data_IF_921528332403
#
_entry.id   IF_921528332403
#
_cell.length_a   1.000
_cell.length_b   1.000
_cell.length_c   1.000
_cell.angle_alpha   90.00
_cell.angle_beta   90.00
_cell.angle_gamma   90.00
#
_symmetry.space_group_name_H-M   'P 1'
#
loop_
_entity.id
_entity.type
_entity.pdbx_description
1 polymer ?
#
# COMPACT_ATOMS: atom_id res chain seq x y z
N UNK A 1 6.64 17.47 -15.14
CA UNK A 1 7.11 16.42 -14.64
C UNK A 1 5.87 16.03 -13.38
N UNK A 2 5.78 14.89 -14.07
CA UNK A 2 4.80 13.85 -13.16
C UNK A 2 5.21 13.05 -12.38
N UNK A 3 5.41 13.27 -10.62
CA UNK A 3 5.72 12.58 -9.78
C UNK A 3 4.31 11.66 -9.27
N UNK A 4 4.67 10.26 -8.71
CA UNK A 4 3.63 9.83 -7.64
C UNK A 4 3.30 8.65 -8.57
N UNK A 5 3.47 7.58 -8.04
CA UNK A 5 2.92 5.79 -9.04
C UNK A 5 1.53 5.91 -9.81
N UNK A 6 0.38 6.52 -8.33
CA UNK A 6 -1.05 7.02 -8.85
C UNK A 6 -1.26 8.04 -9.92
N UNK A 7 -0.51 9.13 -10.15
CA UNK A 7 -0.45 10.30 -11.08
C UNK A 7 0.24 9.92 -12.38
N UNK A 8 1.14 9.02 -11.90
CA UNK A 8 1.78 8.28 -13.65
C UNK A 8 1.12 7.32 -14.00
N UNK A 9 -0.02 6.60 -13.48
CA UNK A 9 -0.88 5.67 -14.15
C UNK A 9 -1.62 6.81 -14.39
N UNK A 10 -2.79 7.46 -13.95
CA UNK A 10 -3.60 7.72 -14.36
C UNK A 10 -2.74 8.53 -15.59
N UNK A 11 -2.15 9.30 -15.87
CA UNK A 11 -1.57 10.22 -17.09
C UNK A 11 -1.03 9.01 -18.29
N UNK A 12 -0.64 7.82 -18.02
CA UNK A 12 -0.92 6.78 -18.97
C UNK A 12 -1.75 6.07 -19.41
N UNK A 13 -2.96 5.91 -18.73
CA UNK A 13 -4.74 5.78 -19.17
C UNK A 13 -5.14 6.33 -19.35
N UNK A 14 -5.01 7.85 -19.26
CA UNK A 14 -5.72 8.73 -20.53
C UNK A 14 -5.42 9.06 -21.63
N UNK A 15 -4.18 8.35 -21.71
CA UNK A 15 -3.36 8.30 -23.32
C UNK A 15 -3.71 7.10 -24.29
N UNK A 16 -4.35 6.25 -23.74
CA UNK A 16 -5.18 4.68 -23.74
C UNK A 16 -2.96 3.94 -23.87
N UNK A 17 -3.55 3.15 -23.12
CA UNK A 17 -3.28 1.52 -22.29
C UNK A 17 -3.44 0.59 -23.53
N UNK A 18 -2.77 -0.67 -24.04
CA UNK A 18 -3.35 -1.69 -24.70
C UNK A 18 -3.60 -2.53 -23.39
N UNK A 19 -3.30 -2.34 -22.18
CA UNK A 19 -3.75 -3.57 -21.26
C UNK A 19 -4.10 -2.21 -20.13
N UNK A 20 -5.47 -2.01 -19.67
CA UNK A 20 -5.84 -0.50 -19.04
C UNK A 20 -5.56 -1.53 -17.51
N UNK A 21 -5.13 -0.56 -17.02
CA UNK A 21 -4.47 -0.78 -15.32
C UNK A 21 -6.13 -0.43 -14.92
N UNK A 22 -7.05 0.19 -15.42
CA UNK A 22 -8.54 0.31 -14.65
C UNK A 22 -9.34 -0.96 -15.28
N UNK A 23 -10.12 -1.57 -14.14
CA UNK A 23 -11.09 -2.63 -14.52
C UNK A 23 -12.53 -1.81 -15.05
N UNK A 24 -13.07 -2.17 -15.80
CA UNK A 24 -14.48 -1.43 -16.43
C UNK A 24 -15.44 -1.73 -15.97
N UNK A 25 -15.58 -3.24 -15.01
CA UNK A 25 -16.67 -3.40 -14.47
C UNK A 25 -16.70 -3.17 -12.55
N UNK A 26 -17.83 -2.68 -12.29
CA UNK A 26 -18.16 -2.41 -10.95
C UNK A 26 -17.43 -3.10 -9.90
N UNK A 27 -17.37 -4.22 -9.81
CA UNK A 27 -16.99 -5.07 -8.27
C UNK A 27 -15.05 -4.99 -8.34
N UNK A 28 -14.53 -5.71 -9.95
CA UNK A 28 -13.47 -5.59 -10.31
C UNK A 28 -12.80 -4.08 -9.93
N UNK A 29 -13.22 -3.23 -10.56
CA UNK A 29 -12.49 -1.90 -9.98
C UNK A 29 -12.88 -1.21 -8.53
N UNK A 30 -13.59 -1.80 -7.87
CA UNK A 30 -13.47 -1.33 -6.66
C UNK A 30 -12.68 -2.03 -5.61
N UNK A 31 -12.70 -3.23 -6.11
CA UNK A 31 -11.05 -4.20 -5.45
C UNK A 31 -9.96 -3.63 -5.70
N UNK A 32 -10.01 -3.44 -7.19
CA UNK A 32 -8.46 -2.56 -7.60
C UNK A 32 -8.38 -1.79 -6.87
N UNK A 33 -9.18 -0.31 -6.38
CA UNK A 33 -9.38 0.91 -5.52
C UNK A 33 -8.37 0.08 -4.06
N UNK A 34 -9.54 -0.70 -3.69
CA UNK A 34 -9.24 -1.16 -2.49
C UNK A 34 -7.61 -1.57 -2.34
N UNK A 35 -7.58 -2.72 -2.84
CA UNK A 35 -5.80 -3.10 -3.26
C UNK A 35 -4.51 -2.38 -3.26
N UNK A 36 -5.05 -1.18 -4.59
CA UNK A 36 -4.54 0.36 -4.46
C UNK A 36 -3.96 0.97 -3.24
N UNK A 37 -5.25 1.60 -2.17
CA UNK A 37 -5.13 1.73 -1.05
C UNK A 37 -4.38 0.70 0.09
N UNK A 38 -4.63 -0.40 0.07
CA UNK A 38 -4.31 -1.24 1.42
C UNK A 38 -2.58 -1.38 0.74
N UNK A 39 -2.22 -1.69 -0.64
CA UNK A 39 -0.78 -1.86 -1.54
C UNK A 39 0.07 -0.87 -0.75
N UNK A 40 -0.59 0.53 -1.19
CA UNK A 40 0.09 1.91 -0.96
C UNK A 40 0.25 2.31 0.05
N UNK A 41 -0.74 1.62 1.20
CA UNK A 41 -0.69 2.50 3.08
C UNK A 41 -0.93 1.49 3.72
N UNK A 42 -1.27 0.83 3.58
CA UNK A 42 -1.55 -0.45 4.66
C UNK A 42 -0.45 -1.33 4.71
N UNK A 43 0.39 -2.26 3.94
CA UNK A 43 1.44 -2.82 4.28
C UNK A 43 3.01 -2.06 4.17
N UNK A 44 2.79 -0.67 4.46
CA UNK A 44 3.89 0.14 5.02
C UNK A 44 4.22 -0.29 6.01
N UNK A 45 3.44 -0.78 7.48
CA UNK A 45 4.68 -1.45 8.52
C UNK A 45 4.82 -2.62 8.14
N UNK A 46 4.67 -3.47 7.87
CA UNK A 46 5.45 -4.71 7.64
C UNK A 46 6.89 -4.73 6.66
N UNK A 47 6.27 -3.81 5.75
CA UNK A 47 7.72 -3.43 4.94
C UNK A 47 8.40 -2.58 5.85
N UNK A 48 8.41 -2.00 6.44
CA UNK A 48 8.96 -1.29 7.80
C UNK A 48 10.33 -1.92 8.57
N UNK A 49 9.02 -3.03 8.87
CA UNK A 49 9.87 -4.15 10.10
C UNK A 49 11.02 -4.69 9.54
N UNK A 50 10.55 -5.56 8.19
CA UNK A 50 11.08 -6.39 7.84
C UNK A 50 12.27 -5.73 7.32
N UNK A 51 12.30 -4.77 6.56
CA UNK A 51 13.49 -4.30 6.73
C UNK A 51 14.35 -3.95 7.49
N UNK A 52 14.29 -3.37 8.74
CA UNK A 52 14.86 -2.17 9.22
C UNK A 52 14.97 -3.35 10.75
N UNK A 53 14.43 -4.32 11.16
CA UNK A 53 14.50 -5.09 12.24
C UNK A 53 15.37 -6.57 12.33
N UNK A 54 15.53 -6.31 11.19
CA UNK A 54 16.52 -7.90 10.15
C UNK A 54 17.93 -7.75 10.06
N UNK A 55 18.63 -7.19 11.16
CA UNK A 55 19.74 -6.81 10.83
C UNK A 55 20.94 -8.23 10.88
N UNK A 56 20.51 -9.21 11.27
CA UNK A 56 21.42 -10.07 10.93
C UNK A 56 21.49 -10.80 9.48
N UNK A 57 20.53 -10.52 8.70
CA UNK A 57 20.23 -11.00 7.59
C UNK A 57 20.20 -10.15 6.35
N UNK A 58 20.03 -9.27 6.47
CA UNK A 58 19.48 -7.75 5.83
C UNK A 58 20.61 -6.59 5.92
N UNK A 59 21.55 -6.45 6.56
CA UNK A 59 22.39 -5.24 7.15
C UNK A 59 23.36 -5.60 6.12
N UNK A 60 24.02 -6.33 5.04
CA UNK A 60 25.37 -6.24 4.56
C UNK A 60 24.37 -5.85 3.00
N UNK A 61 23.44 -6.63 2.51
CA UNK A 61 22.59 -6.45 1.54
C UNK A 61 22.03 -5.07 1.78
N UNK A 62 21.95 -4.16 2.54
CA UNK A 62 21.19 -2.84 2.50
C UNK A 62 22.34 -1.52 2.83
N UNK A 63 23.12 -2.01 3.27
CA UNK A 63 24.81 -1.36 3.26
C UNK A 63 24.36 -1.06 2.01
N UNK A 64 25.15 -2.25 0.67
CA UNK A 64 24.97 -1.87 -0.68
C UNK A 64 24.24 -0.83 -1.45
N UNK A 65 22.71 -1.95 -1.12
CA UNK A 65 21.74 -2.19 -2.40
C UNK A 65 21.17 -0.30 -1.81
N UNK A 66 21.02 0.13 -0.67
CA UNK A 66 19.97 1.35 -0.19
C UNK A 66 20.96 2.75 -1.10
N UNK A 67 22.60 2.23 -0.78
CA UNK A 67 23.26 3.47 -1.39
C UNK A 67 23.59 3.65 -2.65
N UNK A 68 23.13 2.77 -3.25
CA UNK A 68 23.17 2.21 -5.08
C UNK A 68 21.97 2.85 -5.46
N UNK A 69 20.79 3.06 -4.65
CA UNK A 69 19.95 3.55 -4.87
C UNK A 69 19.54 5.33 -4.92
N UNK A 70 20.16 5.59 -3.48
CA UNK A 70 20.47 7.32 -3.10
C UNK A 70 21.68 8.30 -3.61
N UNK A 71 23.05 7.29 -4.16
CA UNK A 71 23.89 8.21 -4.59
C UNK A 71 24.91 6.91 -5.37
N UNK A 72 25.03 6.35 -6.72
CA UNK A 72 25.28 5.42 -7.15
C UNK A 72 26.54 6.19 -7.62
N UNK A 73 27.62 4.81 -7.41
CA UNK A 73 29.13 5.40 -7.46
C UNK A 73 29.58 5.81 -6.20
N UNK A 74 28.71 5.93 -4.91
CA UNK A 74 29.36 5.94 -3.39
C UNK A 74 30.60 4.82 -3.07
N UNK A 75 31.67 5.22 -2.32
CA UNK A 75 32.44 3.86 -1.95
C UNK A 75 32.98 4.49 -0.40
N UNK A 76 33.22 3.30 0.75
CA UNK A 76 33.96 3.68 1.34
C UNK A 76 33.78 4.54 2.32
N UNK A 77 33.97 5.55 2.90
CA UNK A 77 33.78 5.85 4.06
C UNK A 77 32.53 6.96 3.82
N UNK A 78 32.34 7.31 2.46
CA UNK A 78 31.54 7.98 1.67
C UNK A 78 29.86 7.19 1.88
N UNK A 79 30.00 6.18 1.21
CA UNK A 79 29.15 4.70 1.45
C UNK A 79 28.21 4.66 3.09
N UNK A 80 29.72 4.37 3.54
CA UNK A 80 29.14 4.30 5.11
C UNK A 80 28.54 5.47 5.70
N UNK A 81 29.10 6.49 5.49
CA UNK A 81 28.26 7.82 6.32
C UNK A 81 26.90 7.99 5.33
N UNK A 82 26.67 7.92 4.13
CA UNK A 82 25.88 7.88 3.53
C UNK A 82 24.19 6.70 3.94
N UNK A 83 24.53 5.52 4.44
CA UNK A 83 23.90 4.64 4.36
C UNK A 83 23.46 4.62 6.43
N UNK A 84 24.47 5.27 6.83
CA UNK A 84 24.27 5.85 8.44
C UNK A 84 23.31 6.37 8.70
N UNK A 85 22.95 7.77 7.71
CA UNK A 85 22.68 8.71 7.63
C UNK A 85 20.38 8.90 7.18
N UNK A 86 21.08 7.84 6.33
CA UNK A 86 19.70 7.32 5.73
C UNK A 86 18.91 6.31 6.60
N UNK A 87 19.57 5.31 6.97
CA UNK A 87 19.05 3.95 7.76
C UNK A 87 18.48 5.08 8.70
N UNK A 88 19.11 5.51 9.65
CA UNK A 88 18.84 6.41 10.84
C UNK A 88 17.50 7.20 10.81
N UNK A 89 17.14 7.60 9.50
CA UNK A 89 16.32 8.23 9.41
C UNK A 89 14.61 7.09 9.32
N UNK A 90 15.68 6.16 8.31
CA UNK A 90 14.15 5.21 8.26
C UNK A 90 13.66 4.37 9.31
N UNK A 91 14.65 3.96 9.98
CA UNK A 91 14.43 3.38 11.13
C UNK A 91 13.58 3.99 12.12
N UNK A 92 13.52 5.57 12.21
CA UNK A 92 13.12 6.31 13.19
C UNK A 92 11.72 6.42 12.49
N UNK A 93 11.67 6.52 10.89
CA UNK A 93 10.49 6.70 10.63
C UNK A 93 9.28 5.01 10.47
N UNK A 94 10.06 4.21 11.02
CA UNK A 94 9.58 2.64 11.17
C UNK A 94 8.63 2.81 12.35
N UNK A 95 9.02 3.88 13.19
CA UNK A 95 7.91 3.59 14.70
C UNK A 95 6.91 4.74 13.98
N UNK A 96 6.83 5.51 13.35
CA UNK A 96 5.50 6.39 12.75
C UNK A 96 4.61 5.23 12.21
N UNK A 97 5.26 4.10 12.14
CA UNK A 97 3.82 2.94 11.55
C UNK A 97 3.56 2.16 12.80
N UNK A 98 3.78 2.60 13.86
CA UNK A 98 3.55 1.46 15.06
C UNK A 98 4.66 0.48 14.91
N UNK A 99 6.11 0.25 14.50
CA UNK A 99 6.92 -0.71 14.53
C UNK A 99 7.92 -0.32 15.28
N UNK A 100 7.51 -1.28 16.49
CA UNK A 100 8.45 -1.91 17.86
C UNK A 100 9.19 -2.96 18.12
N UNK A 101 9.60 -3.53 19.86
CA UNK A 101 9.71 -4.52 20.18
C UNK A 101 8.21 -5.27 20.54
N UNK A 102 7.27 -4.67 21.05
CA UNK A 102 6.13 -4.66 21.75
C UNK A 102 5.20 -6.24 20.41
N UNK A 103 5.13 -4.78 19.30
CA UNK A 103 4.12 -5.27 18.06
C UNK A 103 5.06 -5.92 16.98
N UNK A 104 6.23 -6.19 16.97
CA UNK A 104 7.22 -6.97 15.53
C UNK A 104 6.77 -8.54 15.76
N UNK A 105 6.18 -9.43 16.84
CA UNK A 105 5.85 -10.29 16.46
C UNK A 105 4.38 -10.40 16.25
N UNK A 106 3.31 -9.42 16.46
CA UNK A 106 1.66 -9.04 15.30
C UNK A 106 1.75 -8.88 14.21
N UNK A 107 3.15 -8.18 14.08
CA UNK A 107 3.61 -7.60 12.71
C UNK A 107 3.80 -8.42 11.67
N UNK A 108 4.59 -9.19 11.98
CA UNK A 108 5.45 -10.88 11.57
C UNK A 108 3.88 -11.33 11.09
N UNK A 109 3.10 -12.09 12.07
CA UNK A 109 2.01 -13.14 12.19
C UNK A 109 1.39 -12.61 11.39
N UNK A 110 0.59 -10.99 11.67
CA UNK A 110 -0.23 -10.55 10.30
C UNK A 110 0.21 -10.46 8.98
N UNK A 111 1.29 -10.37 8.37
CA UNK A 111 2.40 -10.12 7.55
C UNK A 111 2.19 -11.96 6.50
N UNK A 112 2.03 -12.78 7.41
CA UNK A 112 2.19 -14.52 7.25
C UNK A 112 0.88 -14.38 6.76
N UNK A 113 -0.27 -14.02 7.47
CA UNK A 113 -1.67 -14.35 7.51
C UNK A 113 -2.07 -13.28 6.22
N UNK A 114 -1.57 -12.56 6.03
CA UNK A 114 -1.94 -12.39 4.07
C UNK A 114 -1.36 -12.89 3.30
N UNK A 115 -0.31 -13.34 3.37
CA UNK A 115 0.99 -14.32 2.42
C UNK A 115 -0.07 -15.66 2.62
N UNK A 116 0.02 -16.15 3.30
CA UNK A 116 -1.11 -17.01 3.27
C UNK A 116 -2.63 -16.84 2.42
N UNK A 117 -3.03 -16.11 2.67
CA UNK A 117 -4.39 -15.66 1.87
C UNK A 117 -3.87 -15.22 0.38
N UNK A 118 -2.88 -14.93 0.30
CA UNK A 118 -2.56 -14.12 -1.06
C UNK A 118 -1.98 -15.46 -2.03
N UNK A 119 -1.34 -16.61 -1.31
CA UNK A 119 -1.02 -17.42 -1.79
C UNK A 119 -1.94 -18.96 -2.53
N UNK A 120 -3.32 -18.73 -1.70
CA UNK A 120 -4.42 -19.51 -1.80
C UNK A 120 -4.86 -18.85 -3.02
N UNK A 121 -5.05 -17.34 -2.92
CA UNK A 121 -5.74 -16.68 -3.92
C UNK A 121 -4.90 -16.93 -5.55
N UNK A 122 -3.30 -16.95 -5.29
CA UNK A 122 -2.90 -16.75 -6.21
C UNK A 122 -2.50 -18.42 -6.52
N UNK A 123 -3.06 -19.42 -6.04
CA UNK A 123 -3.00 -20.90 -6.51
C UNK A 123 -3.85 -21.01 -8.16
N UNK A 124 -4.51 -20.38 -8.24
CA UNK A 124 -6.02 -19.97 -9.63
C UNK A 124 -5.56 -19.21 -10.11
N UNK A 125 -5.26 -17.84 -9.72
CA UNK A 125 -5.02 -16.61 -10.39
C UNK A 125 -3.76 -16.16 -10.77
N UNK A 126 -3.16 -15.95 -12.01
CA UNK A 126 -2.24 -15.23 -12.18
C UNK A 126 -1.78 -14.02 -11.61
N UNK A 127 -2.85 -12.86 -10.76
CA UNK A 127 -2.91 -11.99 -10.99
C UNK A 127 -4.33 -11.81 -9.86
N UNK A 128 -4.47 -10.58 -9.09
CA UNK A 128 -5.31 -10.57 -8.33
C UNK A 128 -7.11 -10.28 -8.84
N UNK A 129 -6.69 -10.25 -10.13
CA UNK A 129 -8.14 -9.94 -10.72
C UNK A 129 -7.91 -11.70 -12.08
N UNK A 130 -7.24 -11.81 -12.44
CA UNK A 130 -7.22 -13.16 -13.19
C UNK A 130 -5.89 -12.89 -13.74
N UNK A 131 -6.00 -12.66 -15.47
CA UNK A 131 -4.53 -13.41 -16.06
C UNK A 131 -3.93 -11.96 -16.79
N UNK A 132 -4.11 -10.95 -15.77
CA UNK A 132 -3.24 -9.75 -16.41
C UNK A 132 -2.93 -9.09 -15.40
N UNK A 133 -1.98 -7.50 -14.44
CA UNK A 133 -2.37 -7.18 -13.76
C UNK A 133 -2.99 -5.75 -13.75
N UNK A 134 -3.76 -5.81 -12.87
CA UNK A 134 -4.87 -4.23 -12.26
C UNK A 134 -3.95 -3.37 -10.88
N UNK A 135 -4.80 -2.18 -11.32
CA UNK A 135 -3.94 -1.17 -10.54
C UNK A 135 -4.22 -1.82 -8.98
N UNK A 136 -4.81 -2.59 -9.23
CA UNK A 136 -4.65 -3.71 -7.00
C UNK A 136 -3.23 -4.11 -7.67
N UNK A 137 -2.69 -4.56 -8.12
CA UNK A 137 -1.51 -5.29 -8.30
C UNK A 137 -0.56 -3.92 -8.55
N UNK A 138 -0.53 -3.01 -8.82
CA UNK A 138 0.20 -2.43 -8.94
C UNK A 138 0.61 -1.44 -7.54
N UNK A 139 -0.70 -1.72 -6.39
CA UNK A 139 -0.59 -1.09 -5.14
C UNK A 139 0.45 -2.09 -4.39
N UNK A 140 -0.17 -3.47 -4.24
CA UNK A 140 0.59 -4.31 -3.69
C UNK A 140 1.79 -4.64 -4.31
N UNK A 141 2.45 -4.23 -5.04
CA UNK A 141 3.44 -4.45 -6.16
C UNK A 141 4.43 -3.34 -4.85
N UNK A 142 4.07 -2.15 -4.97
CA UNK A 142 5.29 -1.08 -4.05
C UNK A 142 5.68 -1.52 -2.95
N UNK A 143 5.37 -2.36 -1.98
CA UNK A 143 5.71 -2.87 -0.83
C UNK A 143 6.64 -4.22 -1.22
N UNK A 144 5.69 -5.12 -1.96
CA UNK A 144 5.86 -6.32 -2.17
C UNK A 144 7.15 -6.83 -2.54
N UNK A 145 7.99 -5.83 -2.96
CA UNK A 145 8.85 -6.18 -4.37
C UNK A 145 10.41 -5.56 -3.20
N UNK A 146 10.01 -4.14 -3.27
CA UNK A 146 11.21 -3.61 -3.25
C UNK A 146 12.10 -3.46 -1.16
N UNK A 147 10.98 -4.32 -0.80
CA UNK A 147 11.19 -4.21 0.83
C UNK A 147 11.02 -5.86 0.78
N UNK A 148 9.91 -6.62 0.79
CA UNK A 148 9.58 -7.75 1.19
C UNK A 148 9.83 -9.06 -0.21
N UNK A 149 9.84 -8.44 -1.35
CA UNK A 149 10.59 -9.40 -2.05
C UNK A 149 12.06 -9.20 -2.46
N UNK A 150 12.54 -8.36 -2.26
CA UNK A 150 13.84 -8.15 -2.16
C UNK A 150 15.09 -8.27 -1.35
N UNK A 151 14.75 -7.74 0.27
CA UNK A 151 15.49 -7.78 1.62
C UNK A 151 15.90 -9.28 1.22
N UNK A 152 16.99 -9.59 2.12
CA UNK A 152 17.39 -11.19 2.10
C UNK A 152 16.50 -11.75 2.83
N UNK A 153 15.72 -11.23 4.16
CA UNK A 153 14.54 -12.05 5.54
C UNK A 153 13.21 -12.11 5.08
N UNK A 154 12.73 -11.14 4.36
CA UNK A 154 11.56 -10.96 3.78
C UNK A 154 11.50 -12.04 2.36
N UNK A 155 12.34 -12.26 1.72
CA UNK A 155 12.31 -12.49 0.45
C UNK A 155 13.13 -13.80 1.04
N UNK A 156 13.60 -14.56 1.76
CA UNK A 156 13.67 -15.95 2.33
C UNK A 156 12.86 -16.71 2.49
N UNK A 157 11.81 -15.92 3.37
CA UNK A 157 10.69 -16.31 4.06
C UNK A 157 9.43 -16.77 2.71
N UNK A 158 9.10 -15.64 2.14
CA UNK A 158 8.78 -15.95 0.84
C UNK A 158 8.86 -16.69 -0.30
N UNK A 159 10.13 -17.15 -0.96
CA UNK A 159 10.75 -17.92 -1.27
C UNK A 159 10.31 -19.49 -0.92
N UNK A 160 10.61 -19.60 0.23
CA UNK A 160 10.55 -21.12 1.36
C UNK A 160 8.68 -21.52 1.71
N UNK A 161 8.07 -20.65 1.72
CA UNK A 161 6.95 -20.60 2.14
C UNK A 161 5.55 -20.25 1.08
N UNK A 162 5.64 -19.67 0.32
CA UNK A 162 5.11 -18.89 -0.24
C UNK A 162 5.04 -18.44 -1.91
N UNK A 163 4.94 -19.82 -2.86
CA UNK A 163 5.73 -19.53 -4.10
C UNK A 163 4.97 -18.85 -5.14
N UNK A 164 3.73 -19.18 -4.80
CA UNK A 164 2.76 -18.42 -6.06
C UNK A 164 3.08 -16.82 -5.54
N UNK A 165 2.74 -15.90 -4.14
CA UNK A 165 3.15 -14.86 -4.29
C UNK A 165 5.02 -14.50 -4.85
N UNK A 166 5.63 -15.76 -4.24
CA UNK A 166 6.77 -15.51 -4.93
C UNK A 166 6.89 -14.99 -6.58
N UNK A 167 6.27 -16.21 -6.82
CA UNK A 167 6.28 -16.00 -8.82
C UNK A 167 5.36 -14.58 -9.04
N UNK A 168 4.33 -13.96 -8.76
CA UNK A 168 3.82 -13.09 -8.74
C UNK A 168 4.84 -11.84 -8.46
N UNK A 169 5.86 -11.96 -7.88
CA UNK A 169 6.43 -10.56 -7.20
C UNK A 169 7.19 -10.47 -8.39
N UNK A 170 8.06 -11.96 -9.31
CA UNK A 170 8.68 -11.51 -10.52
C UNK A 170 8.20 -11.52 -11.41
N UNK A 171 6.69 -12.22 -11.85
CA UNK A 171 5.97 -11.69 -12.89
C UNK A 171 5.42 -10.12 -12.85
N UNK A 172 5.43 -9.77 -11.61
CA UNK A 172 5.51 -7.92 -11.91
C UNK A 172 6.35 -7.38 -12.04
N UNK A 173 7.95 -7.45 -12.46
CA UNK A 173 8.90 -7.47 -12.68
C UNK A 173 9.21 -7.71 -14.65
N UNK A 174 8.28 -7.72 -14.67
CA UNK A 174 8.75 -8.59 -16.12
C UNK A 174 7.71 -7.95 -16.91
N UNK A 175 7.73 -7.45 -18.32
CA UNK A 175 6.98 -6.67 -19.77
C UNK A 175 5.77 -7.66 -20.05
N UNK A 176 7.07 -8.60 -19.78
CA UNK A 176 6.17 -10.16 -20.47
C UNK A 176 5.08 -11.05 -19.33
N UNK A 177 3.66 -11.25 -20.36
CA UNK A 177 3.42 -12.66 -19.04
C UNK A 177 4.55 -13.48 -19.10
N UNK A 178 4.60 -13.80 -17.92
CA UNK A 178 5.29 -15.21 -17.83
C UNK A 178 3.98 -16.20 -17.95
N UNK A 179 4.43 -16.90 -18.73
CA UNK A 179 3.15 -18.05 -18.61
C UNK A 179 3.67 -19.74 -17.79
N UNK A 180 4.48 -19.06 -16.48
CA UNK A 180 4.77 -20.21 -15.76
C UNK A 180 3.89 -19.97 -14.72
N UNK A 181 3.36 -21.37 -14.21
CA UNK A 181 2.33 -21.91 -13.35
C UNK A 181 0.84 -21.83 -13.54
N UNK A 182 0.64 -21.03 -14.72
CA UNK A 182 -1.17 -21.01 -15.04
C UNK A 182 -0.97 -20.60 -16.46
N UNK A 183 -0.61 -22.17 -17.23
CA UNK A 183 -1.36 -22.05 -18.37
C UNK A 183 -2.85 -21.53 -19.17
N UNK A 184 -3.62 -21.34 -18.13
CA UNK A 184 -4.56 -21.24 -18.26
C UNK A 184 -5.74 -20.02 -19.16
N UNK A 185 -5.17 -18.75 -18.84
CA UNK A 185 -6.19 -17.76 -18.34
C UNK A 185 -5.84 -16.65 -19.43
N UNK A 186 -4.54 -16.97 -20.47
CA UNK A 186 -4.18 -15.22 -20.73
C UNK A 186 -4.05 -14.22 -20.48
N UNK A 187 -4.45 -13.34 -21.20
CA UNK A 187 -4.76 -11.78 -20.43
C UNK A 187 -6.11 -11.08 -19.86
N UNK A 188 -6.90 -12.00 -19.56
CA UNK A 188 -8.37 -11.99 -19.54
C UNK A 188 -8.35 -11.92 -17.76
N UNK A 189 -9.52 -10.95 -17.58
CA UNK A 189 -9.97 -10.86 -16.24
C UNK A 189 -11.14 -12.07 -15.79
N UNK A 190 -11.20 -12.04 -14.29
CA UNK A 190 -12.25 -13.37 -13.98
C UNK A 190 -13.64 -12.92 -14.53
N UNK A 191 -14.01 -13.80 -15.55
CA UNK A 191 -15.38 -13.67 -15.75
C UNK A 191 -16.76 -13.05 -15.17
N UNK A 192 -17.56 -12.60 -15.60
CA UNK A 192 -19.08 -11.85 -14.94
C UNK A 192 -18.44 -10.94 -13.95
N UNK A 193 -17.76 -10.15 -13.79
CA UNK A 193 -17.62 -9.24 -12.67
C UNK A 193 -17.33 -9.71 -10.96
N UNK A 194 -16.86 -11.08 -11.44
CA UNK A 194 -16.93 -12.28 -10.32
C UNK A 194 -15.94 -11.76 -9.22
N UNK A 195 -15.88 -11.88 -8.13
CA UNK A 195 -14.86 -11.41 -6.71
C UNK A 195 -15.11 -13.02 -5.85
N UNK A 196 -14.06 -13.83 -6.40
CA UNK A 196 -14.38 -15.08 -5.50
C UNK A 196 -13.66 -15.28 -4.21
N UNK A 197 -14.16 -16.22 -3.39
CA UNK A 197 -14.11 -16.52 -1.98
C UNK A 197 -12.68 -16.16 -1.64
N UNK A 198 -11.78 -16.36 -2.03
CA UNK A 198 -10.11 -16.43 -2.12
C UNK A 198 -9.67 -14.79 -1.89
N UNK A 199 -10.28 -14.02 -3.10
CA UNK A 199 -10.29 -12.67 -2.72
C UNK A 199 -11.16 -11.66 -1.70
N UNK A 200 -12.31 -12.20 -1.77
CA UNK A 200 -13.24 -11.71 -0.64
C UNK A 200 -11.98 -12.09 0.79
N UNK A 201 -11.99 -12.93 1.16
CA UNK A 201 -10.89 -13.51 2.58
C UNK A 201 -10.01 -12.43 2.23
N UNK A 202 -8.93 -12.29 1.16
CA UNK A 202 -8.16 -11.08 1.35
C UNK A 202 -8.80 -9.33 1.34
N UNK A 203 -10.18 -9.03 1.09
CA UNK A 203 -10.82 -7.59 1.65
C UNK A 203 -11.08 -7.69 2.54
N UNK A 204 -11.55 -9.31 3.85
CA UNK A 204 -11.83 -9.48 5.06
C UNK A 204 -10.63 -9.38 5.64
N UNK A 205 -9.22 -9.24 5.24
CA UNK A 205 -8.26 -9.32 5.94
C UNK A 205 -7.88 -7.75 6.05
N UNK A 206 -7.78 -7.15 4.47
CA UNK A 206 -7.92 -5.22 5.06
C UNK A 206 -8.77 -4.88 5.98
N UNK A 207 -10.24 -5.46 6.14
CA UNK A 207 -11.15 -4.97 6.87
C UNK A 207 -10.87 -5.39 8.59
N UNK A 208 -9.89 -6.27 8.83
CA UNK A 208 -9.50 -6.80 10.04
C UNK A 208 -8.39 -5.75 10.90
N UNK A 209 -7.28 -5.71 9.44
CA UNK A 209 -6.10 -4.94 9.77
C UNK A 209 -5.66 -3.31 9.68
N UNK A 210 -6.38 -3.31 8.58
CA UNK A 210 -6.46 -1.86 7.93
C UNK A 210 -7.53 -0.68 8.45
N UNK A 211 -8.55 -1.37 7.92
CA UNK A 211 -9.32 -0.52 8.36
C UNK A 211 -10.15 0.38 9.77
N UNK A 212 -9.25 -0.01 11.00
CA UNK A 212 -8.97 0.17 12.14
C UNK A 212 -8.65 1.87 12.18
N UNK A 213 -7.01 1.38 11.74
CA UNK A 213 -6.69 2.45 11.17
C UNK A 213 -7.03 3.90 10.28
N UNK A 214 -7.72 3.29 9.08
CA UNK A 214 -8.08 4.13 8.46
C UNK A 214 -9.52 5.21 9.38
N UNK A 215 -10.07 4.47 10.03
CA UNK A 215 -11.42 5.01 11.20
C UNK A 215 -10.21 6.16 12.25
N UNK A 216 -9.52 5.77 12.43
CA UNK A 216 -8.67 6.82 13.43
C UNK A 216 -8.26 7.73 12.50
N UNK A 217 -7.37 7.90 11.45
CA UNK A 217 -7.01 8.78 10.87
C UNK A 217 -7.88 9.52 10.60
N UNK A 218 -9.37 9.17 10.13
CA UNK A 218 -9.93 10.36 9.76
C UNK A 218 -10.56 10.87 10.35
N UNK A 219 -10.81 10.47 11.87
CA UNK A 219 -11.47 10.69 12.95
C UNK A 219 -10.50 11.90 13.36
N UNK A 220 -9.46 11.69 13.64
CA UNK A 220 -8.28 12.53 13.80
C UNK A 220 -8.23 14.06 12.82
N UNK A 221 -7.82 13.31 11.29
CA UNK A 221 -8.02 14.68 10.72
C UNK A 221 -9.07 15.60 10.58
N UNK A 222 -10.68 15.19 11.06
CA UNK A 222 -11.40 15.71 10.52
C UNK A 222 -11.60 16.86 12.17
N UNK A 223 -11.03 15.90 13.04
CA UNK A 223 -10.60 17.22 14.82
C UNK A 223 -9.74 17.99 14.03
N UNK A 224 -8.25 18.03 13.29
CA UNK A 224 -7.68 18.93 12.96
C UNK A 224 -8.27 19.59 12.05
N UNK A 225 -9.22 19.33 11.15
CA UNK A 225 -9.50 20.66 9.95
C UNK A 225 -10.50 21.19 11.15
N UNK A 226 -11.44 20.91 12.20
CA UNK A 226 -12.56 21.58 12.54
C UNK A 226 -11.71 22.45 13.59
N UNK A 227 -10.47 22.23 14.21
CA UNK A 227 -9.85 23.23 14.71
C UNK A 227 -9.12 24.46 14.13
N UNK A 228 -9.00 24.23 12.64
CA UNK A 228 -8.53 25.46 11.32
C UNK A 228 -9.73 25.92 10.51
N UNK A 229 -10.49 26.54 11.01
CA UNK A 229 -11.82 27.02 10.54
C UNK A 229 -11.24 27.99 9.44
N UNK A 230 -9.94 28.46 9.49
CA UNK A 230 -9.21 29.74 8.78
C UNK A 230 -8.47 28.80 7.61
N UNK A 231 -7.97 27.50 7.64
CA UNK A 231 -7.31 27.32 6.83
C UNK A 231 -7.86 27.17 4.96
N UNK A 232 -6.62 27.88 4.69
CA UNK A 232 -7.03 28.12 3.04
C UNK A 232 -6.70 27.30 2.11
N UNK A 233 -7.59 26.94 1.25
CA UNK A 233 -7.97 26.03 0.02
C UNK A 233 -6.75 25.91 -0.48
N UNK A 234 -6.26 24.35 -1.10
CA UNK A 234 -5.26 24.35 -1.86
C UNK A 234 -3.63 24.66 -1.03
N UNK A 235 -3.85 24.78 0.01
CA UNK A 235 -2.88 24.15 0.83
C UNK A 235 -2.55 23.34 1.77
N UNK A 236 -1.71 22.53 2.03
CA UNK A 236 -1.32 21.33 3.16
C UNK A 236 -1.64 21.61 4.98
N UNK A 237 -2.04 22.75 4.82
CA UNK A 237 -2.13 23.75 6.56
C UNK A 237 -1.12 23.42 7.21
N UNK A 238 0.08 23.38 6.43
CA UNK A 238 1.46 22.58 7.74
C UNK A 238 2.63 24.34 6.63
N UNK A 239 3.35 24.37 7.73
CA UNK A 239 4.42 25.25 7.23
C UNK A 239 5.33 25.13 6.25
N UNK A 240 5.56 23.97 5.99
CA UNK A 240 6.11 23.48 4.46
C UNK A 240 5.25 22.87 3.73
N UNK A 241 5.22 23.25 2.57
CA UNK A 241 4.24 22.37 1.82
C UNK A 241 4.61 20.78 1.31
N UNK A 242 5.92 20.74 1.38
CA UNK A 242 6.47 19.67 1.68
C UNK A 242 5.81 18.25 2.58
N UNK A 243 5.41 18.50 3.69
CA UNK A 243 5.10 17.96 4.90
C UNK A 243 4.30 17.23 4.53
N UNK A 244 4.04 15.90 4.81
CA UNK A 244 3.24 14.60 4.64
C UNK A 244 2.67 14.02 5.35
N UNK A 245 2.60 14.30 6.80
CA UNK A 245 1.86 13.58 8.23
C UNK A 245 1.34 15.92 8.70
N UNK A 246 -0.04 15.10 9.63
CA UNK A 246 -0.81 16.35 10.12
C UNK A 246 -0.82 15.59 11.34
N UNK A 247 -0.48 14.84 11.90
CA UNK A 247 -0.25 14.59 13.24
C UNK A 247 -0.30 13.04 14.30
N UNK A 248 -0.65 12.59 14.87
CA UNK A 248 -0.35 11.35 15.49
C UNK A 248 -1.74 10.32 16.07
N UNK A 249 -2.87 9.44 14.98
CA UNK A 249 -3.33 8.92 15.55
C UNK A 249 -3.06 7.62 16.34
N UNK A 250 -4.05 7.45 17.66
CA UNK A 250 -3.74 6.16 18.19
C UNK A 250 -5.26 5.46 18.12
N UNK A 251 -4.77 4.09 17.72
CA UNK A 251 -5.99 3.23 17.65
C UNK A 251 -5.44 1.75 18.59
N UNK A 252 -6.55 0.82 18.53
CA UNK A 252 -6.57 -0.63 18.94
C UNK A 252 -6.24 -1.44 17.26
N UNK A 253 -5.21 -2.47 17.69
CA UNK A 253 -4.38 -3.27 16.43
C UNK A 253 -3.82 -4.68 17.02
N UNK A 254 -4.86 -5.21 16.64
CA UNK A 254 -4.67 -6.82 16.96
C UNK A 254 -3.82 -7.05 18.41
N UNK A 255 -4.91 -6.47 19.32
CA UNK A 255 -4.79 -6.72 21.07
C UNK A 255 -3.69 -5.59 21.50
N UNK A 256 -2.69 -4.51 20.18
CA UNK A 256 -1.94 -3.72 20.91
C UNK A 256 -2.80 -1.66 20.56
N UNK A 257 -2.60 -1.39 21.38
CA UNK A 257 -2.95 0.22 21.38
C UNK A 257 -1.44 0.78 20.68
N UNK A 258 -1.25 0.87 19.36
CA UNK A 258 -0.40 1.53 18.81
C UNK A 258 -0.62 3.29 17.78
N UNK A 259 0.15 3.80 17.50
CA UNK A 259 -0.03 5.05 17.26
C UNK A 259 0.83 5.18 15.96
N UNK A 260 -0.02 5.62 15.10
CA UNK A 260 0.85 5.96 13.70
C UNK A 260 0.54 7.27 13.05
N UNK A 261 1.25 7.50 12.17
CA UNK A 261 1.55 9.40 11.26
C UNK A 261 0.03 9.00 10.40
N UNK A 262 -0.52 10.25 10.66
CA UNK A 262 -1.78 10.53 9.62
C UNK A 262 -1.42 11.22 8.69
N UNK A 263 -1.38 10.54 7.72
CA UNK A 263 -0.56 10.86 6.11
C UNK A 263 -1.99 11.69 4.86
N UNK A 264 -2.27 12.76 5.37
CA UNK A 264 -3.38 13.25 4.03
C UNK A 264 -3.46 12.41 2.42
N UNK A 265 -2.52 11.59 2.20
CA UNK A 265 -1.90 10.84 0.83
C UNK A 265 -2.81 9.61 0.97
N UNK A 266 -3.45 9.08 2.09
CA UNK A 266 -4.22 8.13 2.26
C UNK A 266 -5.92 8.64 2.16
N UNK A 267 -5.98 9.94 2.55
CA UNK A 267 -7.27 10.32 2.39
C UNK A 267 -8.06 10.51 0.78
N UNK A 268 -6.82 10.62 -0.17
CA UNK A 268 -6.79 10.93 -1.23
C UNK A 268 -7.15 9.39 -2.21
N UNK A 269 -6.19 9.06 -1.89
CA UNK A 269 -6.44 6.87 -1.74
C UNK A 269 -7.99 6.54 -1.47
N UNK A 270 -8.13 6.60 -0.21
CA UNK A 270 -9.66 6.63 0.70
C UNK A 270 -10.96 6.90 -0.49
N UNK A 271 -10.47 8.18 -0.97
CA UNK A 271 -11.99 9.00 -1.83
C UNK A 271 -12.01 8.07 -2.90
N UNK A 272 -11.07 8.09 -3.70
CA UNK A 272 -11.15 6.99 -4.97
C UNK A 272 -11.70 5.64 -4.65
N UNK A 273 -11.62 5.16 -3.82
CA UNK A 273 -11.68 3.94 -3.14
C UNK A 273 -13.38 3.50 -2.94
N UNK A 274 -13.48 4.74 -2.32
CA UNK A 274 -15.08 4.82 -1.82
C UNK A 274 -16.03 4.93 -3.08
N UNK A 275 -15.64 6.13 -3.59
CA UNK A 275 -15.82 5.99 -4.87
C UNK A 275 -15.86 4.89 -6.04
N UNK A 276 -15.40 4.65 -5.89
CA UNK A 276 -15.66 3.11 -6.58
C UNK A 276 -16.09 1.62 -5.85
N UNK A 277 -16.14 1.78 -4.93
CA UNK A 277 -16.63 0.70 -4.02
C UNK A 277 -18.50 1.28 -3.86
N UNK A 278 -19.26 2.54 -4.08
CA UNK A 278 -20.31 2.77 -3.58
C UNK A 278 -21.34 1.75 -4.76
N UNK A 279 -21.32 1.56 -6.14
CA UNK A 279 -22.20 0.77 -6.90
C UNK A 279 -22.28 -0.46 -6.42
N UNK A 280 -21.00 -1.34 -5.57
CA UNK A 280 -20.90 -2.64 -4.74
C UNK A 280 -21.03 -2.79 -3.80
N UNK A 281 -21.98 -1.79 -2.93
CA UNK A 281 -21.95 -1.69 -1.32
C UNK A 281 -21.80 -2.84 -0.52
N UNK A 282 -23.15 -3.57 -1.18
CA UNK A 282 -22.79 -5.17 -0.45
C UNK A 282 -21.88 -6.35 -0.30
N UNK A 283 -20.59 -6.16 -1.77
CA UNK A 283 -19.49 -6.60 -1.53
C UNK A 283 -18.70 -6.50 -0.57
N UNK A 284 -19.04 -4.81 -0.35
CA UNK A 284 -17.60 -4.07 0.74
C UNK A 284 -18.99 -4.82 2.26
N UNK A 285 -19.99 -4.70 2.47
CA UNK A 285 -20.44 -4.63 3.53
C UNK A 285 -20.69 -6.27 4.37
N UNK A 286 -20.22 -7.75 3.35
CA UNK A 286 -20.36 -8.65 3.55
C UNK A 286 -18.37 -9.14 3.52
N UNK A 287 -17.62 -8.09 3.28
CA UNK A 287 -16.30 -8.37 3.69
C UNK A 287 -15.76 -8.07 5.08
N UNK A 288 -17.53 -7.19 5.49
CA UNK A 288 -16.81 -6.16 6.82
C UNK A 288 -15.95 -4.70 6.35
N UNK A 289 -16.18 -4.21 5.04
CA UNK A 289 -15.60 -2.83 4.89
C UNK A 289 -16.69 -1.87 4.85
N UNK A 290 -18.01 -2.43 4.73
CA UNK A 290 -18.83 -1.54 4.84
C UNK A 290 -18.45 -0.02 5.30
N UNK A 291 -18.06 -0.59 6.93
CA UNK A 291 -17.44 1.10 7.53
C UNK A 291 -16.71 2.10 6.58
N UNK A 292 -15.86 1.40 5.52
CA UNK A 292 -15.05 2.41 4.57
C UNK A 292 -15.80 3.42 4.16
N UNK A 293 -16.63 2.95 3.96
CA UNK A 293 -18.03 3.59 2.37
C UNK A 293 -18.25 4.76 3.09
N UNK A 294 -17.87 4.67 4.41
CA UNK A 294 -18.88 6.13 5.29
C UNK A 294 -17.42 7.02 6.10
N UNK A 295 -16.50 6.26 5.71
CA UNK A 295 -14.87 7.41 6.04
C UNK A 295 -14.54 8.20 5.15
N UNK A 296 -15.36 9.81 5.65
CA UNK A 296 -15.08 10.71 5.13
C UNK A 296 -14.02 11.99 5.40
N UNK A 297 -13.35 12.86 4.84
CA UNK A 297 -12.95 14.25 5.51
C UNK A 297 -13.78 15.45 5.25
N UNK A 298 -13.94 15.86 6.40
CA UNK A 298 -14.59 17.11 6.49
C UNK A 298 -14.40 18.51 5.12
N UNK A 299 -12.87 17.79 4.21
CA UNK A 299 -12.57 18.30 3.33
C UNK A 299 -12.10 17.56 2.78
N UNK A 300 -12.12 16.92 1.37
CA UNK A 300 -11.40 16.71 0.38
C UNK A 300 -9.80 16.95 0.37
N UNK A 301 -8.65 15.75 0.20
CA UNK A 301 -7.46 15.89 -0.39
C UNK A 301 -7.65 15.78 -1.71
N UNK A 302 -7.19 17.04 -2.28
CA UNK A 302 -6.61 17.39 -3.88
C UNK A 302 -4.93 17.20 -4.08
N UNK A 303 -4.63 16.93 -5.50
CA UNK A 303 -3.29 17.09 -5.79
C UNK A 303 -2.43 18.32 -6.80
N UNK A 304 -2.53 19.02 -6.33
CA UNK A 304 -1.42 20.58 -7.13
C UNK A 304 -0.14 20.41 -7.10
N UNK A 305 0.25 20.38 -7.95
CA UNK A 305 1.83 20.77 -8.08
C UNK A 305 2.83 19.54 -7.36
N UNK A 306 2.47 18.05 -7.79
CA UNK A 306 2.65 17.10 -6.82
C UNK A 306 2.39 16.92 -5.37
N UNK A 307 1.77 17.69 -4.36
CA UNK A 307 1.56 18.03 -3.49
C UNK A 307 0.12 17.45 -2.95
N UNK A 308 -0.33 17.34 -1.70
CA UNK A 308 -1.01 17.03 -1.06
C UNK A 308 -1.80 18.20 -0.79
N UNK A 309 -3.22 18.95 -1.05
CA UNK A 309 -3.84 19.58 -0.78
C UNK A 309 -5.08 19.82 -0.14
N UNK A 310 -5.12 20.62 0.83
CA UNK A 310 -6.99 20.56 1.17
C UNK A 310 -7.68 21.18 0.66
N UNK A 311 -8.74 20.26 -0.24
CA UNK A 311 -9.97 21.24 -0.96
C UNK A 311 -10.81 22.50 -0.47
N UNK A 312 -12.16 22.38 -0.96
CA UNK A 312 -13.27 23.24 -0.21
C UNK A 312 -13.72 22.55 0.73
N UNK A 313 -14.25 22.93 1.63
CA UNK A 313 -14.93 22.58 2.87
C UNK A 313 -16.38 21.20 2.05
N UNK A 314 -16.82 20.35 2.22
CA UNK A 314 -17.80 19.57 1.89
C UNK A 314 -19.43 19.44 2.31
#
# INVERSE_FOLDING_TARGET
IIQDGVAIIDHFEAIGARLPAYPQTPAHRAVSHLFELFGGEGLLRPAMHYRWNFDAENLAFLQRDFVCGLMPGATGETEAAVFGAASGRMRKAGASFGVNADTAPTIEASYREFLDLFEAHLADYSYLLGGRPTLGDYGLIGPLYPHLGRDPAPAALMKARYHNVWRWVERMNVPQAQLGGHVANGEALIADDAVPETLKALMRFVATDFLPELVAHVAFANDWLAARPDLITGTNGLDRPGMRGIGMATFDWRGHSITTAVMPYRFWLLDRARRAAAPVATLFEETGLGPMLALETQRPVERHGNLEVWGAPR
#
